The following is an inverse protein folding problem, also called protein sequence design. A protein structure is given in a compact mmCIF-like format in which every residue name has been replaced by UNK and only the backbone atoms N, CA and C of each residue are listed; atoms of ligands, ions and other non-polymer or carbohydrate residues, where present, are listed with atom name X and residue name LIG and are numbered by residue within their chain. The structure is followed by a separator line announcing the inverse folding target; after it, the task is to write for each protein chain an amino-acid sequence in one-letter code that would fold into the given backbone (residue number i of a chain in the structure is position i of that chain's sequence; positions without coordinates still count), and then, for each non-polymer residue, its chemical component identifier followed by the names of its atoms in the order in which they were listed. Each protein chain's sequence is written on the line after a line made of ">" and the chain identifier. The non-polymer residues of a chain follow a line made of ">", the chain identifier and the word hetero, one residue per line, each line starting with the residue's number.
data_IF_434242453858
#
_entry.id   IF_434242453858
#
_cell.length_a   1.000
_cell.length_b   1.000
_cell.length_c   1.000
_cell.angle_alpha   90.00
_cell.angle_beta   90.00
_cell.angle_gamma   90.00
#
_symmetry.space_group_name_H-M   'P 1'
#
loop_
_entity.id
_entity.type
_entity.pdbx_description
1 polymer ?
#
# COMPACT_ATOMS: atom_id res chain seq x y z
N UNK A 1 -10.58 24.22 31.50
CA UNK A 1 -8.90 23.51 30.78
C UNK A 1 -8.99 21.93 31.29
N UNK A 2 -8.63 21.26 30.65
CA UNK A 2 -7.50 20.14 30.64
C UNK A 2 -7.19 19.17 29.43
N UNK A 3 -7.00 19.74 28.28
CA UNK A 3 -6.23 18.84 26.80
C UNK A 3 -5.96 17.90 27.75
N UNK A 4 -5.92 16.43 27.75
CA UNK A 4 -5.41 15.25 27.71
C UNK A 4 -6.33 14.00 27.13
N UNK A 5 -6.26 14.19 25.41
CA UNK A 5 -6.14 12.80 24.89
C UNK A 5 -6.20 13.06 23.27
N UNK A 6 -4.82 12.70 22.92
CA UNK A 6 -3.95 13.31 21.33
C UNK A 6 -2.96 12.21 21.33
N UNK A 7 -2.69 11.15 21.83
CA UNK A 7 -1.43 10.73 21.75
C UNK A 7 -1.46 9.13 21.01
N UNK A 8 -2.95 8.80 21.68
CA UNK A 8 -3.15 7.03 21.69
C UNK A 8 -3.53 6.62 19.78
N UNK A 9 -3.73 7.97 18.71
CA UNK A 9 -4.47 8.12 17.33
C UNK A 9 -3.33 7.37 16.34
N UNK A 10 -2.31 7.42 16.53
CA UNK A 10 -1.61 7.01 15.35
C UNK A 10 -1.06 5.89 15.49
N UNK A 11 -0.63 5.09 16.64
CA UNK A 11 -0.03 3.59 17.06
C UNK A 11 -1.50 2.77 16.67
N UNK A 12 -2.57 3.09 17.03
CA UNK A 12 -3.75 2.77 16.80
C UNK A 12 -4.31 2.27 15.25
N UNK A 13 -4.19 3.41 14.11
CA UNK A 13 -3.87 3.09 12.77
C UNK A 13 -3.32 2.11 12.35
N UNK A 14 -2.06 2.14 13.09
CA UNK A 14 -1.18 1.56 12.07
C UNK A 14 -1.26 -0.12 12.71
N UNK A 15 -1.40 -0.85 13.21
CA UNK A 15 -1.65 -2.26 14.06
C UNK A 15 -3.23 -2.32 12.89
N UNK A 16 -4.30 -1.28 12.17
CA UNK A 16 -5.21 -1.57 11.44
C UNK A 16 -4.81 -1.92 9.43
N UNK A 17 -3.28 -1.78 9.64
CA UNK A 17 -2.98 -2.08 8.40
C UNK A 17 -1.83 -3.40 8.65
N UNK A 18 -1.53 -3.79 9.81
CA UNK A 18 -0.49 -4.57 9.55
C UNK A 18 -0.83 -5.97 8.56
N UNK A 19 -1.56 -6.66 8.64
CA UNK A 19 -2.19 -7.69 7.73
C UNK A 19 -2.16 -7.25 6.29
N UNK A 20 -2.16 -6.50 5.81
CA UNK A 20 -2.14 -5.65 4.70
C UNK A 20 -0.70 -5.53 4.52
N UNK A 21 0.11 -5.17 5.20
CA UNK A 21 1.93 -4.99 5.16
C UNK A 21 2.17 -6.56 4.89
N UNK A 22 1.73 -7.29 5.73
CA UNK A 22 2.62 -8.65 5.83
C UNK A 22 2.04 -9.14 3.90
N UNK A 23 1.05 -9.09 3.71
CA UNK A 23 0.18 -9.88 2.52
C UNK A 23 0.89 -8.97 1.35
N UNK A 24 1.12 -7.25 1.12
CA UNK A 24 2.26 -6.81 0.38
C UNK A 24 3.55 -7.21 0.63
N UNK A 25 3.99 -7.85 1.57
CA UNK A 25 5.45 -8.06 1.81
C UNK A 25 5.28 -9.68 0.88
N UNK A 26 4.95 -10.55 1.50
CA UNK A 26 4.90 -11.80 0.84
C UNK A 26 4.73 -11.78 -1.25
N UNK A 27 3.75 -10.97 -0.99
CA UNK A 27 3.35 -11.37 -2.97
C UNK A 27 4.40 -10.19 -3.60
N UNK A 28 4.09 -8.59 -3.10
CA UNK A 28 5.04 -7.70 -3.76
C UNK A 28 6.55 -7.52 -3.99
N UNK A 29 7.01 -8.06 -2.18
CA UNK A 29 8.40 -7.65 -2.52
C UNK A 29 9.51 -9.11 -3.25
N UNK A 30 8.86 -9.76 -3.35
CA UNK A 30 10.02 -10.84 -3.90
C UNK A 30 9.82 -10.39 -5.78
N UNK A 31 8.98 -9.56 -5.98
CA UNK A 31 9.17 -8.91 -7.58
C UNK A 31 9.39 -7.34 -7.64
N UNK A 32 9.97 -7.11 -6.73
CA UNK A 32 10.43 -5.59 -6.50
C UNK A 32 11.97 -5.82 -6.83
N UNK A 33 12.02 -5.03 -8.20
CA UNK A 33 13.88 -4.99 -8.22
C UNK A 33 14.65 -4.23 -7.54
N UNK A 34 14.21 -3.44 -6.33
CA UNK A 34 15.07 -2.54 -5.31
C UNK A 34 15.17 -3.77 -4.21
N UNK A 35 14.24 -5.04 -4.21
CA UNK A 35 14.58 -5.55 -3.18
C UNK A 35 15.85 -6.44 -3.27
N UNK A 36 16.78 -6.97 -2.94
CA UNK A 36 18.03 -7.38 -2.41
C UNK A 36 17.72 -8.82 -2.58
N UNK A 37 18.29 -9.60 -2.99
CA UNK A 37 17.76 -11.39 -3.26
C UNK A 37 17.79 -11.76 -1.82
N UNK A 38 16.89 -12.14 -1.67
CA UNK A 38 17.15 -12.50 0.13
C UNK A 38 17.22 -11.53 0.99
N UNK A 39 17.08 -10.41 0.68
CA UNK A 39 17.28 -8.99 1.59
C UNK A 39 16.21 -8.64 2.76
N UNK A 40 16.08 -8.49 4.24
CA UNK A 40 15.15 -7.83 4.43
C UNK A 40 13.89 -6.80 4.13
N UNK A 41 12.55 -6.78 3.98
CA UNK A 41 11.89 -5.58 3.19
C UNK A 41 12.53 -3.83 3.67
N UNK A 42 12.18 -3.17 2.51
CA UNK A 42 12.84 -2.15 2.23
C UNK A 42 13.11 -0.92 3.45
N UNK A 43 11.31 -1.66 4.23
CA UNK A 43 11.68 -0.69 5.65
C UNK A 43 12.56 -0.48 6.54
N UNK A 44 12.24 -2.38 6.71
CA UNK A 44 13.15 -2.91 8.06
C UNK A 44 15.05 -2.64 7.49
N UNK A 45 15.58 -2.58 6.32
CA UNK A 45 16.97 -1.58 5.76
C UNK A 45 17.06 -0.13 5.79
N UNK A 46 16.39 0.62 6.04
CA UNK A 46 16.08 2.03 6.49
C UNK A 46 15.70 2.20 4.74
N UNK A 47 15.06 2.33 4.36
CA UNK A 47 14.68 2.11 2.78
C UNK A 47 13.55 2.65 2.62
N UNK A 48 13.00 4.39 2.14
CA UNK A 48 11.62 4.79 1.85
C UNK A 48 11.03 3.47 0.57
N UNK A 49 9.98 2.65 1.43
CA UNK A 49 9.36 2.02 0.41
C UNK A 49 7.73 3.08 -0.28
N UNK A 50 7.97 3.29 -1.19
CA UNK A 50 6.28 3.96 -2.12
C UNK A 50 5.25 3.22 -1.49
N UNK A 51 5.15 2.00 -1.08
CA UNK A 51 4.20 1.08 -1.24
C UNK A 51 3.84 1.25 0.41
N UNK A 52 4.98 1.09 1.23
CA UNK A 52 4.43 1.24 2.75
C UNK A 52 4.31 2.18 3.15
N UNK A 53 4.56 3.40 2.20
CA UNK A 53 4.25 4.90 2.29
C UNK A 53 3.01 5.10 2.45
N UNK A 54 2.75 4.31 1.05
CA UNK A 54 1.01 5.10 1.22
C UNK A 54 -0.27 3.95 0.88
N UNK A 55 0.60 3.19 1.67
CA UNK A 55 -0.45 2.16 2.45
C UNK A 55 -1.92 2.93 2.64
N UNK A 56 -2.27 3.24 3.39
CA UNK A 56 -3.35 3.53 3.54
C UNK A 56 -4.64 4.09 2.78
N UNK A 57 -3.56 4.94 1.83
CA UNK A 57 -4.59 5.60 0.64
C UNK A 57 -4.16 4.65 -0.49
N UNK A 58 -3.29 3.17 -0.42
CA UNK A 58 -3.68 2.24 -1.24
C UNK A 58 -4.72 1.12 -0.95
N UNK A 59 -5.14 1.06 0.22
CA UNK A 59 -6.41 -0.04 0.76
C UNK A 59 -6.99 1.47 0.47
N UNK A 60 -7.71 2.58 0.93
CA UNK A 60 -8.86 3.57 0.38
C UNK A 60 -8.47 3.15 -0.81
N UNK A 61 -8.38 3.12 -1.97
CA UNK A 61 -8.30 3.13 -3.51
C UNK A 61 -9.18 2.16 -3.77
N UNK A 62 -8.03 0.62 -3.20
CA UNK A 62 -8.73 -0.37 -3.47
C UNK A 62 -10.27 -0.67 -2.78
N UNK A 63 -10.60 -0.34 -1.96
CA UNK A 63 -12.20 -0.07 -1.52
C UNK A 63 -12.85 0.75 -2.20
N UNK A 64 -12.92 1.59 -3.01
CA UNK A 64 -12.98 2.55 -3.81
C UNK A 64 -13.71 2.33 -5.15
N UNK A 65 -12.95 0.69 -5.81
CA UNK A 65 -13.41 0.56 -6.76
C UNK A 65 -13.70 -1.09 -6.60
N UNK A 66 -14.54 -1.76 -7.62
CA UNK A 66 -14.73 -2.60 -7.91
C UNK A 66 -14.81 -2.85 -9.42
N UNK A 67 -13.45 -3.75 -9.90
CA UNK A 67 -13.11 -3.56 -11.41
C UNK A 67 -12.40 -5.04 -11.43
N UNK A 68 -13.23 -5.82 -12.56
CA UNK A 68 -11.67 -6.36 -12.67
C UNK A 68 -10.54 -6.15 -13.95
N UNK A 69 -10.99 -4.89 -14.21
CA UNK A 69 -9.59 -4.67 -14.84
C UNK A 69 -8.49 -3.64 -13.93
N UNK A 70 -7.19 -3.51 -14.26
CA UNK A 70 -6.31 -2.89 -13.76
C UNK A 70 -6.31 -1.74 -13.61
N UNK A 71 -6.78 -1.28 -14.92
CA UNK A 71 -6.35 0.14 -15.49
C UNK A 71 -7.38 1.13 -14.35
N UNK A 72 -8.52 1.18 -14.59
CA UNK A 72 -8.99 1.73 -13.09
C UNK A 72 -8.63 2.05 -11.91
N UNK A 73 -7.66 1.22 -11.24
CA UNK A 73 -6.55 1.31 -10.30
C UNK A 73 -5.74 2.30 -10.62
N UNK A 74 -4.83 2.23 -11.64
CA UNK A 74 -3.82 3.33 -12.44
C UNK A 74 -4.14 4.55 -12.27
N UNK A 75 -5.61 4.70 -13.08
CA UNK A 75 -5.99 6.02 -13.24
C UNK A 75 -6.27 6.64 -11.70
N UNK A 76 -6.92 6.14 -10.68
CA UNK A 76 -6.69 6.48 -9.66
C UNK A 76 -5.84 6.86 -8.38
N UNK A 77 -4.82 5.88 -9.26
CA UNK A 77 -3.51 6.11 -8.51
C UNK A 77 -2.87 6.97 -8.42
N UNK A 78 -3.28 7.57 -10.06
CA UNK A 78 -2.36 8.47 -11.02
C UNK A 78 -3.35 9.83 -9.92
N UNK A 79 -4.72 9.83 -9.94
CA UNK A 79 -5.45 10.64 -9.46
C UNK A 79 -5.14 11.14 -7.56
N UNK A 80 -4.64 10.32 -6.84
CA UNK A 80 -4.77 9.69 -5.21
C UNK A 80 -3.52 10.01 -4.96
N UNK A 81 -2.34 9.44 -5.63
CA UNK A 81 -1.11 8.95 -4.91
C UNK A 81 -0.27 10.13 -5.64
N UNK A 82 -0.23 9.62 -7.13
CA UNK A 82 1.15 10.40 -8.13
C UNK A 82 0.76 11.61 -8.03
N UNK A 83 -0.79 12.30 -7.77
CA UNK A 83 -1.08 13.72 -8.24
C UNK A 83 -0.04 14.30 -7.90
N UNK A 84 0.35 14.89 -6.71
CA UNK A 84 1.21 15.20 -6.00
C UNK A 84 2.78 15.24 -6.04
N UNK A 85 3.09 14.42 -6.31
CA UNK A 85 4.61 13.49 -6.94
C UNK A 85 5.64 14.25 -7.09
N UNK A 86 6.26 15.01 -6.86
CA UNK A 86 7.66 15.41 -7.26
C UNK A 86 8.40 15.12 -8.23
N UNK A 87 8.14 13.19 -8.12
CA UNK A 87 8.96 12.54 -9.41
C UNK A 87 8.39 12.16 -10.08
N UNK A 88 7.38 13.15 -10.50
CA UNK A 88 6.55 12.53 -11.34
C UNK A 88 6.98 12.47 -13.08
N UNK A 89 7.67 13.86 -13.10
CA UNK A 89 8.46 14.15 -13.87
C UNK A 89 10.05 13.89 -14.36
N UNK A 90 10.36 13.16 -13.21
CA UNK A 90 12.19 12.60 -13.23
C UNK A 90 11.98 11.27 -14.30
N UNK A 91 13.26 11.01 -14.11
CA UNK A 91 13.60 9.71 -14.95
C UNK A 91 13.14 8.49 -13.95
N UNK A 92 12.87 9.02 -12.82
CA UNK A 92 12.66 7.89 -11.57
C UNK A 92 11.11 7.38 -11.27
N UNK A 93 10.25 7.90 -12.14
CA UNK A 93 8.97 7.60 -12.68
C UNK A 93 9.16 6.69 -14.01
N UNK A 94 8.03 5.88 -14.03
CA UNK A 94 7.47 5.01 -13.19
C UNK A 94 8.01 4.13 -11.74
N UNK A 95 8.05 4.87 -10.29
CA UNK A 95 8.87 4.07 -9.22
C UNK A 95 7.68 2.91 -9.09
N UNK A 96 8.36 1.96 -7.86
CA UNK A 96 7.54 0.34 -7.98
C UNK A 96 6.33 0.60 -7.37
N UNK A 97 5.79 1.73 -6.49
CA UNK A 97 4.13 1.45 -6.59
C UNK A 97 3.65 1.92 -8.20
N UNK A 98 4.20 2.40 -9.41
CA UNK A 98 3.13 2.26 -10.56
C UNK A 98 3.23 0.71 -10.73
N UNK A 99 4.73 0.10 -11.23
CA UNK A 99 4.47 -1.22 -11.88
C UNK A 99 4.39 -2.46 -10.94
N UNK A 100 4.50 -2.04 -10.12
CA UNK A 100 3.83 -3.14 -9.17
C UNK A 100 2.74 -2.83 -8.84
N UNK A 101 1.79 -1.95 -9.11
CA UNK A 101 0.00 -2.00 -8.52
C UNK A 101 -0.64 -2.93 -8.95
N UNK A 102 -0.38 -3.90 -9.92
CA UNK A 102 -1.70 -5.13 -9.95
C UNK A 102 -0.88 -6.30 -8.89
N UNK A 103 0.40 -6.51 -8.60
CA UNK A 103 0.50 -7.00 -7.10
C UNK A 103 0.15 -6.46 -5.97
N UNK A 104 -0.09 -5.04 -5.87
CA UNK A 104 -0.36 -4.56 -4.68
C UNK A 104 -1.89 -4.45 -4.62
N UNK A 105 -2.56 -4.07 -5.72
CA UNK A 105 -4.30 -5.03 -5.43
C UNK A 105 -4.45 -6.19 -5.42
N UNK A 106 -3.93 -6.71 -5.74
CA UNK A 106 -4.01 -8.32 -5.46
C UNK A 106 -4.02 -8.82 -3.84
N UNK A 107 -2.42 -8.14 -3.68
CA UNK A 107 -2.56 -8.86 -1.91
C UNK A 107 -3.58 -7.47 -1.36
N UNK A 108 -4.19 -6.56 -1.41
CA UNK A 108 -4.74 -5.89 -0.74
C UNK A 108 -6.36 -6.40 -0.94
N UNK A 109 -6.73 -6.76 -2.14
CA UNK A 109 -8.27 -7.47 -2.28
C UNK A 109 -8.25 -8.83 -1.41
N UNK A 110 -7.13 -9.74 -1.24
CA UNK A 110 -6.82 -10.98 -0.63
C UNK A 110 -6.92 -10.31 0.55
N UNK A 111 -6.72 -9.38 1.07
CA UNK A 111 -7.08 -9.39 2.93
C UNK A 111 -8.63 -8.73 3.06
N UNK A 112 -8.74 -8.25 1.67
CA UNK A 112 -10.72 -7.58 2.36
C UNK A 112 -11.06 -8.66 2.11
N UNK A 113 -10.76 -9.69 1.25
CA UNK A 113 -11.75 -10.81 0.78
C UNK A 113 -11.61 -12.06 2.18
N UNK A 114 -10.43 -11.68 3.06
CA UNK A 114 -10.98 -12.50 4.31
C UNK A 114 -11.32 -12.07 5.37
N UNK A 115 -11.40 -10.95 5.40
CA UNK A 115 -12.71 -9.56 5.93
C UNK A 115 -13.93 -9.77 5.81
N UNK A 116 -14.02 -9.88 4.91
CA UNK A 116 -15.59 -10.44 3.83
C UNK A 116 -16.07 -11.73 4.44
N UNK A 117 -15.37 -12.66 4.47
CA UNK A 117 -15.30 -13.92 4.89
C UNK A 117 -15.69 -14.07 5.95
N UNK A 118 -14.67 -13.65 6.90
CA UNK A 118 -14.93 -13.32 8.64
C UNK A 118 -15.88 -13.33 9.31
N UNK A 119 -16.75 -11.81 8.64
CA UNK A 119 -17.47 -11.02 8.56
C UNK A 119 -19.02 -11.59 8.02
N UNK A 120 -18.97 -12.84 7.75
CA UNK A 120 -19.97 -13.74 6.80
C UNK A 120 -19.77 -15.05 7.64
N UNK A 121 -19.21 -15.32 8.56
CA UNK A 121 -18.84 -16.63 9.69
C UNK A 121 -19.43 -16.15 11.15
#
# INVERSE_FOLDING_TARGET
>A
MRARRKVMSAVAEWEDYAEYLVELRDRVCRHCIVRREHGPPCAAAGLGCGIEQHLPDLVALCRSLDSPLIDPYGEKLDEVICKHCELRTSSICPCPLHYLLPLAVEAVETVEARHSRAALA
#
